data_IF_224189029971
#
_entry.id   IF_224189029971
#
_cell.length_a   1.000
_cell.length_b   1.000
_cell.length_c   1.000
_cell.angle_alpha   90.00
_cell.angle_beta   90.00
_cell.angle_gamma   90.00
#
_symmetry.space_group_name_H-M   'P 1'
#
loop_
_entity.id
_entity.type
_entity.pdbx_description
1 polymer ?
#
# COMPACT_ATOMS: atom_id res chain seq x y z
N UNK A 1 -2.60 -23.60 -20.00
CA UNK A 1 -3.20 -24.72 -18.94
C UNK A 1 -2.27 -24.62 -18.15
N UNK A 2 -2.94 -23.22 -17.21
CA UNK A 2 -2.20 -23.49 -15.51
C UNK A 2 -3.81 -22.61 -15.01
N UNK A 3 -4.10 -23.54 -13.99
CA UNK A 3 -5.13 -23.22 -13.78
C UNK A 3 -5.97 -21.68 -12.80
N UNK A 4 -6.59 -21.28 -13.49
CA UNK A 4 -7.39 -20.05 -12.44
C UNK A 4 -7.39 -20.94 -11.22
N UNK A 5 -7.05 -20.13 -9.92
CA UNK A 5 -7.31 -20.91 -8.84
C UNK A 5 -8.78 -19.79 -8.27
N UNK A 6 -9.52 -19.91 -8.90
CA UNK A 6 -10.63 -19.05 -8.51
C UNK A 6 -11.82 -20.02 -7.20
N UNK A 7 -11.85 -19.85 -6.57
CA UNK A 7 -13.40 -19.42 -5.35
C UNK A 7 -13.41 -20.59 -4.79
N UNK A 8 -12.57 -20.67 -3.28
CA UNK A 8 -13.48 -21.38 -2.22
C UNK A 8 -12.52 -20.57 -1.12
N UNK A 9 -11.72 -20.93 -0.98
CA UNK A 9 -10.73 -20.90 0.21
C UNK A 9 -10.38 -19.25 0.31
N UNK A 10 -10.19 -18.17 -0.67
CA UNK A 10 -9.83 -17.07 -0.47
C UNK A 10 -11.22 -15.84 0.02
N UNK A 11 -12.35 -16.73 0.21
CA UNK A 11 -13.13 -15.75 0.71
C UNK A 11 -14.06 -15.84 2.10
N UNK A 12 -13.11 -16.99 2.86
CA UNK A 12 -13.04 -16.74 4.49
C UNK A 12 -11.93 -15.51 4.93
N UNK A 13 -11.16 -15.68 4.37
CA UNK A 13 -10.24 -14.58 4.97
C UNK A 13 -10.18 -13.04 4.88
N UNK A 14 -10.95 -12.90 3.59
CA UNK A 14 -11.00 -11.42 3.37
C UNK A 14 -12.39 -11.03 3.05
N UNK A 15 -12.72 -9.87 3.15
CA UNK A 15 -13.96 -9.04 2.96
C UNK A 15 -14.01 -9.49 1.59
N UNK A 16 -15.13 -9.55 1.03
CA UNK A 16 -15.53 -9.56 -0.14
C UNK A 16 -15.29 -8.63 -1.41
N UNK A 17 -14.87 -7.07 -1.21
CA UNK A 17 -14.45 -5.95 -2.13
C UNK A 17 -12.80 -6.20 -2.36
N UNK A 18 -11.99 -7.27 -1.31
CA UNK A 18 -11.30 -7.08 -1.42
C UNK A 18 -10.50 -8.45 -2.39
N UNK A 19 -11.22 -9.52 -2.29
CA UNK A 19 -10.78 -10.52 -2.77
C UNK A 19 -10.02 -10.53 -4.68
N UNK A 20 -10.78 -9.67 -5.08
CA UNK A 20 -10.30 -8.92 -6.69
C UNK A 20 -9.02 -8.51 -6.50
N UNK A 21 -8.16 -8.23 -5.42
CA UNK A 21 -7.04 -7.15 -5.50
C UNK A 21 -6.23 -8.20 -4.39
N UNK A 22 -6.75 -9.32 -4.04
CA UNK A 22 -5.26 -10.16 -3.28
C UNK A 22 -4.66 -10.84 -4.26
N UNK A 23 -2.74 -10.58 -4.05
CA UNK A 23 -2.07 -10.80 -4.89
C UNK A 23 -1.14 -12.20 -4.60
N UNK A 24 -1.04 -13.05 -5.90
CA UNK A 24 0.30 -14.06 -5.29
C UNK A 24 1.66 -13.98 -4.62
N UNK A 25 1.66 -13.27 -3.36
CA UNK A 25 3.29 -12.73 -2.77
C UNK A 25 3.04 -13.36 -1.59
N UNK A 26 4.43 -13.27 -0.75
CA UNK A 26 4.06 -13.55 0.68
C UNK A 26 3.89 -12.11 1.70
N UNK A 27 3.09 -12.61 2.75
CA UNK A 27 2.32 -11.54 3.53
C UNK A 27 3.53 -10.57 3.86
N UNK A 28 3.07 -9.37 4.15
CA UNK A 28 3.68 -8.37 4.56
C UNK A 28 2.90 -7.89 5.09
N UNK A 29 3.79 -7.22 6.73
CA UNK A 29 2.88 -6.32 7.54
C UNK A 29 3.41 -4.95 7.60
N UNK A 30 4.85 -4.50 6.88
CA UNK A 30 5.39 -3.53 7.50
C UNK A 30 5.64 -3.25 5.66
N UNK A 31 5.26 -1.27 5.92
CA UNK A 31 5.10 -0.49 4.67
C UNK A 31 6.03 -0.17 3.78
N UNK A 32 7.35 -0.25 4.18
CA UNK A 32 8.62 -0.09 4.07
C UNK A 32 8.88 -1.26 2.88
N UNK A 33 8.87 -2.58 3.68
CA UNK A 33 8.84 -3.84 3.12
C UNK A 33 8.09 -4.08 1.68
N UNK A 34 6.72 -3.27 2.19
CA UNK A 34 5.51 -3.66 0.47
C UNK A 34 6.12 -2.97 -0.57
N UNK A 35 6.71 -1.37 -0.10
CA UNK A 35 7.25 -0.16 -0.96
C UNK A 35 8.53 -0.72 -2.06
N UNK A 36 9.37 -1.12 -1.25
CA UNK A 36 10.73 -1.97 -2.05
C UNK A 36 9.86 -2.78 -2.71
N UNK A 37 9.31 -4.26 -2.21
CA UNK A 37 9.14 -5.11 -2.88
C UNK A 37 8.02 -4.99 -4.11
N UNK A 38 7.01 -3.95 -4.07
CA UNK A 38 6.46 -3.51 -5.44
C UNK A 38 6.33 -2.61 -5.72
N UNK A 39 7.44 -1.89 -6.03
CA UNK A 39 8.14 -0.36 -6.09
C UNK A 39 7.18 0.45 -6.97
N UNK A 40 5.78 1.08 -6.21
CA UNK A 40 5.06 1.03 -6.84
C UNK A 40 4.92 2.82 -7.49
N UNK A 41 4.25 3.33 -8.54
CA UNK A 41 4.41 4.47 -8.78
C UNK A 41 3.86 5.63 -8.02
N UNK A 42 2.92 5.18 -7.39
CA UNK A 42 2.18 6.12 -6.00
C UNK A 42 1.70 5.54 -5.09
N UNK A 43 1.52 6.42 -3.87
CA UNK A 43 1.06 5.79 -2.99
C UNK A 43 0.05 6.37 -1.92
N UNK A 44 -1.43 5.86 -2.10
CA UNK A 44 -2.77 6.46 -0.91
C UNK A 44 -2.52 6.22 0.12
N UNK A 45 -2.43 7.38 1.17
CA UNK A 45 -3.25 6.59 2.45
C UNK A 45 -4.41 7.05 2.74
N UNK A 46 -5.01 6.43 3.40
CA UNK A 46 -6.54 6.12 4.02
C UNK A 46 -6.95 5.24 5.20
N UNK A 47 -5.83 5.37 5.86
CA UNK A 47 -5.76 4.30 6.92
C UNK A 47 -5.42 5.27 8.19
N UNK A 48 -5.95 6.47 8.38
CA UNK A 48 -5.96 7.25 9.72
C UNK A 48 -4.60 7.24 10.65
N UNK A 49 -3.74 6.82 9.68
CA UNK A 49 -2.71 6.09 10.75
C UNK A 49 -1.39 8.06 10.27
N UNK A 50 -1.48 8.68 11.20
CA UNK A 50 -0.43 9.78 11.29
C UNK A 50 1.57 9.54 11.56
N UNK A 51 1.90 10.11 10.06
CA UNK A 51 3.21 9.92 10.15
C UNK A 51 3.40 8.68 9.46
N UNK A 52 2.65 7.96 9.01
CA UNK A 52 2.84 6.49 8.34
C UNK A 52 3.89 6.39 7.32
N UNK A 53 3.71 7.58 6.02
CA UNK A 53 4.91 8.10 5.04
C UNK A 53 5.96 8.64 6.07
N UNK A 54 6.93 7.45 6.50
CA UNK A 54 7.96 8.07 6.75
C UNK A 54 8.85 8.62 6.27
N UNK A 55 10.12 9.53 6.52
CA UNK A 55 11.03 9.59 5.66
C UNK A 55 11.52 9.01 5.35
N UNK A 56 11.74 7.44 5.45
CA UNK A 56 12.61 6.41 4.70
C UNK A 56 11.69 5.87 3.82
N UNK A 57 10.64 5.65 3.88
CA UNK A 57 9.72 5.71 2.57
C UNK A 57 9.45 6.82 1.51
N UNK A 58 9.55 7.99 2.32
CA UNK A 58 9.40 9.00 0.57
C UNK A 58 10.76 9.30 0.30
N UNK A 59 11.99 8.78 0.44
CA UNK A 59 13.12 8.88 -0.68
C UNK A 59 13.01 7.39 -1.19
N UNK A 60 12.48 6.29 -0.23
CA UNK A 60 12.46 5.04 -1.27
C UNK A 60 11.63 5.57 -2.35
N UNK A 61 10.72 5.81 -2.29
CA UNK A 61 9.06 6.47 -3.29
C UNK A 61 9.87 7.26 -4.45
N UNK A 62 11.14 8.16 -3.95
CA UNK A 62 11.85 8.96 -4.77
C UNK A 62 13.16 8.34 -5.70
N UNK A 63 13.87 7.10 -5.11
CA UNK A 63 14.39 5.79 -5.34
C UNK A 63 13.89 5.29 -6.74
N UNK A 64 12.86 4.87 -6.48
CA UNK A 64 11.87 4.38 -7.63
C UNK A 64 11.21 5.23 -8.70
N UNK A 65 11.18 5.83 -8.32
CA UNK A 65 10.28 6.98 -9.44
C UNK A 65 11.14 8.23 -9.32
N UNK A 66 11.05 9.34 -10.37
CA UNK A 66 11.67 10.54 -10.98
C UNK A 66 10.63 11.40 -10.35
N UNK A 67 9.04 10.86 -10.56
CA UNK A 67 8.33 11.79 -10.40
C UNK A 67 7.27 10.85 -9.05
N UNK A 68 7.60 10.91 -8.08
CA UNK A 68 6.43 9.93 -6.83
C UNK A 68 5.14 10.45 -6.84
N UNK A 69 4.00 9.72 -7.11
CA UNK A 69 2.72 10.16 -6.94
C UNK A 69 2.23 9.83 -5.26
N UNK A 70 1.86 11.33 -4.47
CA UNK A 70 2.00 11.09 -2.97
C UNK A 70 0.52 11.29 -2.57
N UNK A 71 -0.21 10.41 -1.87
CA UNK A 71 -1.72 11.10 -1.61
C UNK A 71 -2.07 10.52 -0.04
N UNK A 72 -1.40 12.10 0.84
CA UNK A 72 -1.83 11.49 2.55
C UNK A 72 -2.97 11.94 2.53
N UNK A 73 -4.13 11.61 2.46
CA UNK A 73 -6.34 11.68 2.40
C UNK A 73 -7.03 11.14 3.83
N UNK A 74 -5.91 10.91 4.92
CA UNK A 74 -6.29 11.08 6.28
C UNK A 74 -6.97 12.04 6.94
N UNK A 75 -7.98 12.15 7.25
CA UNK A 75 -8.51 12.61 8.24
C UNK A 75 -8.95 12.71 9.48
N UNK A 76 -8.71 13.88 10.77
CA UNK A 76 -8.42 15.10 10.31
C UNK A 76 -7.01 15.29 10.06
N UNK A 77 -6.11 16.74 9.65
CA UNK A 77 -4.46 16.82 9.26
C UNK A 77 -4.00 16.40 10.01
N UNK A 78 -3.93 16.49 11.59
CA UNK A 78 -2.82 15.06 12.77
C UNK A 78 -3.03 13.68 12.21
N UNK A 79 -4.29 13.52 11.51
CA UNK A 79 -3.83 11.60 11.05
C UNK A 79 -3.43 12.02 9.13
N UNK A 80 -3.10 12.72 9.01
CA UNK A 80 -2.49 12.42 7.40
C UNK A 80 -1.17 11.63 7.77
N UNK A 81 -1.31 10.97 6.63
CA UNK A 81 -0.27 10.01 6.74
C UNK A 81 1.17 10.71 6.32
N UNK A 82 1.24 11.85 5.98
CA UNK A 82 2.52 12.76 5.62
C UNK A 82 2.45 14.16 5.81
N UNK A 83 3.03 15.18 5.78
CA UNK A 83 2.95 16.54 5.61
C UNK A 83 3.43 17.04 4.42
N UNK A 84 2.87 18.27 4.04
CA UNK A 84 3.64 18.21 2.29
C UNK A 84 4.63 19.36 2.65
N UNK A 85 5.24 19.47 3.48
CA UNK A 85 6.42 20.72 4.19
C UNK A 85 7.86 19.69 4.28
#
# INVERSE_FOLDING_TARGET
>A
MTKSAGNEETSAAYDSRHVKFVKDMPEMRNLYKTVTTVQPNGIIGVSARGGAFTLEIMKEMCNINEQPIIFALSNPTVKAEGTAK
#
